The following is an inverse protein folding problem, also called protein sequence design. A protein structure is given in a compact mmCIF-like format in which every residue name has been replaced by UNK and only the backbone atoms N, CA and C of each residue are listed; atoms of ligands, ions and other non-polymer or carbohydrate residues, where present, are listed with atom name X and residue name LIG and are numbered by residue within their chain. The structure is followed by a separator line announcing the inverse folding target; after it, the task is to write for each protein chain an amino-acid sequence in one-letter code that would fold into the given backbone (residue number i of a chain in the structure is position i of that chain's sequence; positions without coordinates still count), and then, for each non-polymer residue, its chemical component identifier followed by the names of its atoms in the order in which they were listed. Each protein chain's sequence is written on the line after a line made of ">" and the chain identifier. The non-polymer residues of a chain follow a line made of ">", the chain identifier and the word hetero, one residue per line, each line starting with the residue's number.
data_IF_641706571921
#
_entry.id   IF_641706571921
#
_cell.length_a   1.000
_cell.length_b   1.000
_cell.length_c   1.000
_cell.angle_alpha   90.00
_cell.angle_beta   90.00
_cell.angle_gamma   90.00
#
_symmetry.space_group_name_H-M   'P 1'
#
loop_
_entity.id
_entity.type
_entity.pdbx_description
1 polymer ?
#
# COMPACT_ATOMS: atom_id res chain seq x y z
N UNK A 1 11.61 -12.85 5.77
CA UNK A 1 11.95 -12.31 4.44
C UNK A 1 11.01 -13.04 3.16
N UNK A 2 10.74 -12.25 2.42
CA UNK A 2 9.53 -12.02 1.53
C UNK A 2 10.94 -12.03 -0.01
N UNK A 3 9.82 -12.69 -0.74
CA UNK A 3 10.08 -12.07 -2.28
C UNK A 3 9.39 -10.82 -2.72
N UNK A 4 9.99 -10.57 -3.35
CA UNK A 4 9.25 -9.73 -4.30
C UNK A 4 7.78 -10.11 -5.25
N UNK A 5 7.77 -11.07 -5.40
CA UNK A 5 6.67 -12.01 -5.91
C UNK A 5 5.82 -12.14 -4.68
N UNK A 6 6.20 -12.25 -3.90
CA UNK A 6 5.38 -12.34 -2.40
C UNK A 6 4.82 -11.35 -1.91
N UNK A 7 5.82 -9.96 -1.66
CA UNK A 7 5.70 -8.74 -1.47
C UNK A 7 4.48 -8.42 -2.43
N UNK A 8 4.82 -8.56 -3.70
CA UNK A 8 4.09 -7.72 -4.41
C UNK A 8 1.99 -8.03 -4.56
N UNK A 9 2.25 -9.62 -4.06
CA UNK A 9 0.57 -10.41 -3.48
C UNK A 9 -0.21 -9.20 -2.19
N UNK A 10 0.55 -8.63 -1.57
CA UNK A 10 0.30 -7.64 -0.28
C UNK A 10 -0.11 -6.41 -0.51
N UNK A 11 0.31 -6.03 -1.82
CA UNK A 11 0.51 -4.47 -2.08
C UNK A 11 -1.01 -4.35 -3.21
N UNK A 12 -1.11 -5.27 -4.00
CA UNK A 12 -1.50 -5.22 -5.38
C UNK A 12 -2.73 -6.15 -5.63
N UNK A 13 -3.34 -6.70 -4.64
CA UNK A 13 -4.48 -7.93 -4.88
C UNK A 13 -5.12 -7.40 -2.95
N UNK A 14 -6.46 -7.26 -3.24
CA UNK A 14 -7.91 -7.46 -2.35
C UNK A 14 -7.34 -7.30 -1.14
N UNK A 15 -7.27 -9.03 -1.27
CA UNK A 15 -6.99 -10.07 -0.20
C UNK A 15 -5.86 -9.86 0.67
N UNK A 16 -4.63 -9.57 0.13
CA UNK A 16 -3.48 -8.81 0.31
C UNK A 16 -2.74 -7.62 1.13
N UNK A 17 -3.88 -6.58 0.30
CA UNK A 17 -4.40 -5.42 1.09
C UNK A 17 -5.10 -5.55 2.56
N UNK A 18 -6.01 -6.09 2.63
CA UNK A 18 -7.09 -6.18 3.76
C UNK A 18 -6.47 -6.75 5.01
N UNK A 19 -5.12 -7.93 4.68
CA UNK A 19 -4.33 -8.23 5.87
C UNK A 19 -3.42 -7.15 6.78
N UNK A 20 -3.18 -6.02 5.66
CA UNK A 20 -2.44 -4.89 6.73
C UNK A 20 -2.78 -3.49 6.85
N UNK A 21 -3.44 -3.12 5.10
CA UNK A 21 -2.85 -1.65 4.64
C UNK A 21 -4.79 -1.38 5.41
N UNK A 22 -5.78 -2.14 5.49
CA UNK A 22 -7.19 -2.00 5.70
C UNK A 22 -7.86 -2.92 6.24
N UNK A 23 -9.02 -2.31 7.16
CA UNK A 23 -9.85 -3.47 7.98
C UNK A 23 -10.41 -4.78 6.49
N UNK A 24 -10.84 -4.13 5.58
CA UNK A 24 -11.38 -4.91 4.35
C UNK A 24 -11.18 -4.08 3.46
N UNK A 25 -10.84 -5.05 1.95
CA UNK A 25 -10.65 -4.17 0.96
C UNK A 25 -11.68 -4.95 -0.79
N UNK A 26 -12.27 -3.99 -0.93
CA UNK A 26 -12.97 -5.11 -2.43
C UNK A 26 -12.44 -4.12 -3.18
N UNK A 27 -12.00 -4.96 -4.43
CA UNK A 27 -12.35 -4.27 -6.25
C UNK A 27 -13.41 -4.85 -6.73
N UNK A 28 -13.28 -3.80 -7.80
CA UNK A 28 -13.86 -3.78 -9.02
C UNK A 28 -13.24 -3.18 -9.98
N UNK A 29 -12.77 -4.37 -11.08
CA UNK A 29 -11.97 -4.01 -11.96
C UNK A 29 -10.51 -3.05 -11.16
N UNK A 30 -10.75 -2.26 -12.14
CA UNK A 30 -9.09 -1.21 -11.38
C UNK A 30 -9.73 -0.13 -9.90
N UNK A 31 -11.09 -0.81 -9.80
CA UNK A 31 -11.29 0.42 -8.48
C UNK A 31 -11.19 -0.66 -7.80
N UNK A 32 -10.41 0.31 -6.06
CA UNK A 32 -10.26 -0.57 -5.12
C UNK A 32 -11.25 0.40 -3.60
N UNK A 33 -11.95 0.05 -2.77
CA UNK A 33 -12.69 0.17 -1.96
C UNK A 33 -11.93 -0.47 -0.65
N UNK A 34 -11.38 0.56 0.05
CA UNK A 34 -10.93 0.17 1.41
C UNK A 34 -11.46 0.76 2.51
N UNK A 35 -11.91 -0.08 3.57
CA UNK A 35 -12.74 0.26 4.67
C UNK A 35 -12.37 -0.08 5.46
N UNK A 36 -12.09 0.45 6.63
CA UNK A 36 -11.44 0.46 8.05
C UNK A 36 -12.77 0.83 8.62
N UNK A 37 -12.88 0.73 10.27
CA UNK A 37 -13.49 0.33 11.39
C UNK A 37 -15.00 1.51 10.97
N UNK A 38 -14.76 2.88 10.54
CA UNK A 38 -15.35 3.82 10.50
C UNK A 38 -15.34 4.22 8.65
N UNK A 39 -14.68 4.28 8.24
CA UNK A 39 -14.86 5.24 7.04
C UNK A 39 -14.24 3.90 5.95
N UNK A 40 -14.76 4.74 4.23
CA UNK A 40 -14.76 3.79 3.85
C UNK A 40 -13.87 4.82 2.57
N UNK A 41 -13.20 4.48 1.88
CA UNK A 41 -12.37 5.29 0.71
C UNK A 41 -12.07 4.51 -0.41
N UNK A 42 -11.98 5.34 -1.75
CA UNK A 42 -11.90 4.54 -2.88
C UNK A 42 -10.79 4.90 -3.31
N UNK A 43 -10.32 4.35 -4.14
CA UNK A 43 -8.84 4.30 -4.99
C UNK A 43 -8.81 3.77 -6.27
N UNK A 44 -8.42 4.25 -7.19
CA UNK A 44 -8.24 3.76 -8.66
C UNK A 44 -6.63 3.15 -8.96
N UNK A 45 -6.97 1.67 -8.90
CA UNK A 45 -5.40 1.66 -9.26
C UNK A 45 -5.15 2.21 -11.12
N UNK A 46 -4.04 3.11 -11.26
CA UNK A 46 -3.96 3.84 -12.48
C UNK A 46 -2.12 2.90 -12.74
N UNK A 47 -1.63 2.55 -12.14
CA UNK A 47 -0.56 1.57 -13.04
C UNK A 47 -0.25 0.77 -11.83
N UNK A 48 0.05 -0.36 -12.82
CA UNK A 48 1.32 -1.50 -11.73
C UNK A 48 1.81 -2.16 -12.57
N UNK A 49 3.07 -2.73 -12.09
CA UNK A 49 3.99 -3.83 -12.79
C UNK A 49 4.58 -4.59 -11.83
N UNK A 50 3.91 -5.88 -12.30
CA UNK A 50 4.53 -7.19 -11.49
C UNK A 50 5.40 -6.98 -10.67
N UNK A 51 5.93 -7.86 -9.62
CA UNK A 51 6.91 -7.53 -8.71
C UNK A 51 7.68 -6.61 -8.64
N UNK A 52 6.99 -4.96 -8.85
CA UNK A 52 7.70 -3.68 -8.81
C UNK A 52 6.86 -2.37 -8.22
N UNK A 53 5.80 -2.66 -8.32
CA UNK A 53 5.43 -1.23 -8.27
C UNK A 53 3.49 -1.31 -8.87
N UNK A 54 2.53 -0.72 -7.27
CA UNK A 54 1.30 -0.39 -7.81
C UNK A 54 1.30 1.29 -7.40
N UNK A 55 0.39 2.43 -8.15
CA UNK A 55 0.10 3.58 -7.78
C UNK A 55 -1.23 3.40 -8.00
N UNK A 56 -2.00 4.25 -6.89
CA UNK A 56 -3.52 4.57 -6.82
C UNK A 56 -3.61 5.79 -6.76
N UNK A 57 -4.95 6.35 -7.27
CA UNK A 57 -5.29 7.40 -6.90
C UNK A 57 -6.56 7.66 -6.46
N UNK A 58 -6.62 8.54 -5.33
CA UNK A 58 -7.57 8.77 -4.39
C UNK A 58 -8.74 9.15 -4.82
N UNK A 59 -9.73 8.72 -5.63
CA UNK A 59 -10.97 9.33 -5.81
C UNK A 59 -11.84 10.46 -5.25
N UNK A 60 -11.76 10.48 -4.35
CA UNK A 60 -12.29 11.19 -3.12
C UNK A 60 -11.77 12.88 -3.12
N UNK A 61 -10.53 12.83 -3.66
CA UNK A 61 -9.42 14.06 -3.30
C UNK A 61 -9.64 14.97 -4.05
N UNK A 62 -9.73 16.28 -4.21
CA UNK A 62 -9.72 17.41 -5.32
C UNK A 62 -8.52 17.56 -5.33
N UNK A 63 -7.25 17.34 -5.29
CA UNK A 63 -6.20 17.65 -5.40
C UNK A 63 -5.11 16.26 -6.50
N UNK A 64 -6.07 15.40 -6.60
CA UNK A 64 -5.27 13.95 -8.00
C UNK A 64 -4.19 13.25 -6.56
N UNK A 65 -4.14 13.47 -5.64
CA UNK A 65 -4.07 12.80 -4.53
C UNK A 65 -3.26 11.59 -4.81
N UNK A 66 -2.36 11.22 -4.93
CA UNK A 66 -1.79 9.44 -5.04
C UNK A 66 -1.10 8.87 -4.12
N UNK A 67 -0.89 7.01 -3.77
CA UNK A 67 -0.06 6.88 -2.93
C UNK A 67 0.58 5.97 -3.99
N UNK A 68 2.21 5.44 -3.99
CA UNK A 68 2.82 4.66 -5.09
C UNK A 68 3.53 3.59 -3.96
N UNK A 69 3.30 2.26 -4.02
CA UNK A 69 4.31 1.30 -2.98
C UNK A 69 5.05 1.13 -4.21
N UNK A 70 6.42 0.91 -4.17
CA UNK A 70 7.48 0.58 -4.78
C UNK A 70 8.04 -1.03 -4.17
N UNK A 71 8.55 -1.82 -4.92
CA UNK A 71 9.25 -3.07 -4.48
C UNK A 71 10.83 -2.62 -4.72
N UNK A 72 11.51 -2.51 -3.59
CA UNK A 72 13.46 -2.22 -4.00
C UNK A 72 13.89 -3.59 -3.68
N UNK A 73 14.73 -4.02 -4.64
CA UNK A 73 15.73 -4.88 -4.15
C UNK A 73 17.24 -4.44 -3.67
N UNK A 74 18.04 -4.66 -3.16
CA UNK A 74 19.23 -4.09 -2.94
C UNK A 74 19.67 -5.34 -3.43
N UNK A 75 20.77 -4.48 -4.70
CA UNK A 75 21.94 -5.73 -5.40
C UNK A 75 23.09 -6.61 -4.92
N UNK A 76 23.43 -6.18 -3.99
CA UNK A 76 24.29 -6.59 -2.98
C UNK A 76 23.73 -7.23 -2.23
N UNK A 77 22.90 -7.29 -1.32
CA UNK A 77 22.14 -7.70 -0.03
C UNK A 77 20.97 -8.69 -0.43
N UNK A 78 20.35 -8.72 -1.33
CA UNK A 78 19.38 -8.66 -1.71
C UNK A 78 18.31 -9.07 -0.92
N UNK A 79 18.08 -7.81 -0.22
CA UNK A 79 16.81 -7.58 0.51
C UNK A 79 16.05 -6.88 0.07
N UNK A 80 14.65 -7.11 0.77
CA UNK A 80 13.37 -6.39 -0.07
C UNK A 80 12.66 -5.74 0.71
N UNK A 81 12.87 -4.01 0.11
CA UNK A 81 12.31 -3.10 0.67
C UNK A 81 10.98 -2.32 0.13
N UNK A 82 10.00 -1.68 1.30
CA UNK A 82 8.47 -0.93 0.29
C UNK A 82 8.54 0.02 0.73
N UNK A 83 9.23 0.61 -0.90
CA UNK A 83 9.18 2.52 -0.28
C UNK A 83 7.54 2.99 -0.86
N UNK A 84 7.33 3.90 -0.17
CA UNK A 84 5.63 4.30 0.07
C UNK A 84 5.81 5.53 -0.41
N UNK A 85 5.27 6.45 -1.49
CA UNK A 85 5.37 7.97 -1.55
C UNK A 85 4.00 7.99 -1.66
N UNK A 86 3.48 9.08 -1.01
CA UNK A 86 2.24 9.50 -0.59
C UNK A 86 2.59 11.02 -0.22
N UNK A 87 1.21 11.66 -0.59
CA UNK A 87 1.00 12.91 -0.30
C UNK A 87 -0.21 13.87 0.73
N UNK A 88 0.70 14.67 1.64
CA UNK A 88 -0.30 15.06 2.73
C UNK A 88 -0.17 16.44 2.74
N UNK A 89 -0.48 17.06 3.73
CA UNK A 89 -0.58 18.73 4.01
C UNK A 89 0.44 18.60 4.26
N UNK A 90 1.25 20.05 4.19
CA UNK A 90 1.75 20.20 4.95
C UNK A 90 2.10 20.12 6.99
N UNK A 91 1.02 20.41 7.00
CA UNK A 91 0.75 19.76 8.66
C UNK A 91 0.26 18.76 8.96
N UNK A 92 -0.02 17.67 8.27
CA UNK A 92 -0.63 16.86 8.60
C UNK A 92 0.91 15.44 7.73
N UNK A 93 1.72 15.47 7.63
CA UNK A 93 3.08 15.16 7.28
C UNK A 93 3.76 14.01 8.47
N UNK A 94 3.54 14.57 9.40
CA UNK A 94 4.14 14.07 10.19
C UNK A 94 2.76 13.05 11.09
N UNK A 95 1.74 12.89 10.75
CA UNK A 95 0.68 12.07 11.73
C UNK A 95 0.59 10.95 10.42
N UNK A 96 0.49 11.57 8.92
CA UNK A 96 0.69 10.38 8.36
C UNK A 96 1.87 9.83 7.66
N UNK A 97 2.94 10.28 8.23
CA UNK A 97 4.02 9.16 8.21
C UNK A 97 4.04 7.86 9.70
N UNK A 98 3.47 8.39 10.47
CA UNK A 98 3.33 7.65 11.60
C UNK A 98 2.13 6.20 11.11
N UNK A 99 1.17 7.07 10.81
CA UNK A 99 0.18 6.13 9.96
C UNK A 99 0.76 4.92 9.18
N UNK A 100 1.60 5.28 8.16
CA UNK A 100 2.69 4.12 7.22
C UNK A 100 3.33 3.60 7.97
N UNK A 101 4.13 4.03 9.22
CA UNK A 101 4.92 3.41 9.94
C UNK A 101 4.25 2.35 10.83
N UNK A 102 3.07 2.47 11.09
CA UNK A 102 2.04 1.44 12.21
C UNK A 102 1.17 0.26 11.10
N UNK A 103 1.35 0.78 9.92
CA UNK A 103 0.85 -0.13 8.70
C UNK A 103 1.59 -0.47 8.00
N UNK A 104 3.12 -0.27 8.17
CA UNK A 104 4.13 -1.64 7.54
C UNK A 104 4.57 -2.21 8.36
N UNK A 105 4.75 -1.85 9.74
CA UNK A 105 4.77 -2.77 11.37
C UNK A 105 4.03 -3.62 10.92
N UNK A 106 2.47 -3.93 10.29
CA UNK A 106 1.46 -5.00 10.49
C UNK A 106 1.97 -5.71 9.10
N UNK A 107 2.23 -4.96 8.08
CA UNK A 107 2.70 -5.67 6.98
C UNK A 107 4.00 -6.74 7.32
N UNK A 108 4.94 -6.26 7.80
CA UNK A 108 5.88 -7.04 8.55
C UNK A 108 5.52 -8.47 9.71
N UNK A 109 4.85 -7.70 10.13
CA UNK A 109 4.00 -9.23 11.01
C UNK A 109 3.52 -10.33 10.35
N UNK A 110 2.28 -9.73 9.38
CA UNK A 110 2.63 -10.61 7.98
C UNK A 110 3.38 -11.18 7.91
N UNK A 111 3.97 -11.25 6.95
CA UNK A 111 4.71 -11.81 6.45
C UNK A 111 6.17 -12.75 7.60
N UNK A 112 5.93 -11.71 8.69
CA UNK A 112 6.74 -13.01 9.41
C UNK A 112 6.02 -13.91 9.59
N UNK A 113 4.80 -13.92 9.69
CA UNK A 113 4.18 -15.13 10.31
C UNK A 113 3.78 -16.36 9.36
N UNK A 114 4.46 -15.89 8.10
CA UNK A 114 4.06 -16.94 6.77
C UNK A 114 5.65 -17.46 7.00
#
# INVERSE_FOLDING_TARGET
>A
QSSPQMLFQYIATPSGLSEWFADNVNSRGEMFTFIWDESEEEAKLIKRKSDDFVKFIWMESEDDSFFEMRIIVDEITSDVSLFITDFAEEDEVEESKMLWANQISSLKQVLGSS
#
